data_IF_618427445483
#
_entry.id   IF_618427445483
#
_cell.length_a   1.000
_cell.length_b   1.000
_cell.length_c   1.000
_cell.angle_alpha   90.00
_cell.angle_beta   90.00
_cell.angle_gamma   90.00
#
_symmetry.space_group_name_H-M   'P 1'
#
loop_
_entity.id
_entity.type
_entity.pdbx_description
1 polymer ?
#
# COMPACT_ATOMS: atom_id res chain seq x y z
N UNK A 1 19.06 -15.08 -9.75
CA UNK A 1 18.45 -16.03 -10.22
C UNK A 1 16.88 -15.60 -10.10
N UNK A 2 16.02 -16.58 -10.92
CA UNK A 2 14.15 -15.90 -10.35
C UNK A 2 13.60 -16.73 -10.81
N UNK A 3 11.94 -16.83 -10.56
CA UNK A 3 11.05 -17.71 -11.20
C UNK A 3 9.96 -16.99 -11.63
N UNK A 4 9.29 -17.52 -12.95
CA UNK A 4 8.21 -16.93 -13.39
C UNK A 4 7.29 -18.21 -13.33
N UNK A 5 6.04 -17.88 -13.51
CA UNK A 5 5.02 -18.08 -12.95
C UNK A 5 3.84 -17.70 -13.99
N UNK A 6 3.22 -18.62 -14.69
CA UNK A 6 2.29 -18.22 -15.40
C UNK A 6 0.84 -18.97 -15.18
N UNK A 7 -0.43 -18.40 -15.36
CA UNK A 7 -1.56 -19.11 -14.68
C UNK A 7 -3.16 -18.70 -15.79
N UNK A 8 -3.97 -19.81 -15.64
CA UNK A 8 -5.30 -19.56 -16.23
C UNK A 8 -6.53 -19.56 -15.58
N UNK A 9 -7.39 -18.60 -15.05
CA UNK A 9 -8.33 -19.07 -14.22
C UNK A 9 -9.54 -19.79 -14.68
N UNK A 10 -10.05 -21.04 -14.49
CA UNK A 10 -10.49 -21.73 -14.26
C UNK A 10 -12.29 -21.34 -14.85
N UNK A 11 -12.62 -21.45 -15.89
CA UNK A 11 -14.35 -20.31 -16.07
C UNK A 11 -15.27 -21.25 -15.50
N UNK A 12 -14.74 -22.49 -15.57
CA UNK A 12 -15.92 -23.26 -14.64
C UNK A 12 -16.12 -23.46 -13.03
N UNK A 13 -15.32 -22.92 -12.93
CA UNK A 13 -15.06 -22.77 -11.06
C UNK A 13 -15.32 -21.40 -10.67
N UNK A 14 -14.74 -20.48 -11.64
CA UNK A 14 -15.15 -18.70 -11.31
C UNK A 14 -16.40 -18.45 -12.17
N UNK A 15 -16.98 -17.64 -11.38
CA UNK A 15 -17.98 -16.58 -12.38
C UNK A 15 -17.78 -15.80 -13.45
N UNK A 16 -16.30 -15.18 -12.76
CA UNK A 16 -15.89 -14.39 -14.20
C UNK A 16 -13.94 -14.75 -13.42
N UNK A 17 -13.13 -14.43 -15.06
CA UNK A 17 -12.07 -14.52 -15.22
C UNK A 17 -12.00 -13.27 -15.29
N UNK A 18 -12.03 -12.17 -15.48
CA UNK A 18 -11.87 -11.02 -15.75
C UNK A 18 -10.82 -10.28 -14.58
N UNK A 19 -9.18 -10.19 -14.63
CA UNK A 19 -9.07 -9.29 -13.38
C UNK A 19 -9.25 -7.69 -13.59
N UNK A 20 -9.73 -7.33 -12.13
CA UNK A 20 -9.89 -5.88 -12.29
C UNK A 20 -8.24 -5.06 -12.01
N UNK A 21 -7.64 -4.42 -12.44
CA UNK A 21 -6.36 -3.68 -12.49
C UNK A 21 -6.46 -2.51 -11.52
N UNK A 22 -7.73 -2.22 -11.58
CA UNK A 22 -7.29 -0.80 -9.83
C UNK A 22 -7.18 -2.01 -8.78
N UNK A 23 -7.91 -2.93 -8.63
CA UNK A 23 -7.80 -3.78 -7.07
C UNK A 23 -6.17 -4.76 -7.40
N UNK A 24 -5.86 -4.63 -8.69
CA UNK A 24 -4.52 -5.41 -7.93
C UNK A 24 -3.40 -4.04 -8.29
N UNK A 25 -3.17 -3.40 -8.97
CA UNK A 25 -2.41 -2.13 -8.91
C UNK A 25 -2.91 -1.57 -7.33
N UNK A 26 -3.81 -0.97 -6.80
CA UNK A 26 -3.81 -0.65 -5.82
C UNK A 26 -2.89 -2.01 -4.95
N UNK A 27 -3.20 -3.12 -4.32
CA UNK A 27 -2.80 -4.42 -3.98
C UNK A 27 -0.79 -4.69 -4.23
N UNK A 28 -0.89 -4.01 -5.02
CA UNK A 28 0.61 -3.83 -5.65
C UNK A 28 1.19 -2.97 -4.84
N UNK A 29 0.81 -1.62 -4.75
CA UNK A 29 1.59 -0.24 -4.12
C UNK A 29 1.77 -0.47 -2.72
N UNK A 30 0.71 -1.10 -2.13
CA UNK A 30 0.65 -1.45 -1.14
C UNK A 30 2.05 -2.38 -0.58
N UNK A 31 2.21 -3.31 -1.18
CA UNK A 31 3.39 -4.16 -1.06
C UNK A 31 4.66 -3.03 -0.94
N UNK A 32 4.71 -2.51 -2.34
CA UNK A 32 5.80 -1.79 -2.75
C UNK A 32 6.12 -0.86 -1.11
N UNK A 33 5.29 -0.62 -0.64
CA UNK A 33 5.18 0.28 0.25
C UNK A 33 5.76 -0.35 1.53
N UNK A 34 5.55 -1.47 1.82
CA UNK A 34 5.78 -2.74 2.76
C UNK A 34 7.32 -3.53 2.46
N UNK A 35 7.88 -2.85 1.48
CA UNK A 35 9.01 -3.75 1.65
C UNK A 35 10.11 -2.15 0.43
N UNK A 36 10.58 -1.87 1.60
CA UNK A 36 11.46 -0.84 1.16
C UNK A 36 12.61 -1.00 0.02
N UNK A 37 12.54 -0.65 -1.27
CA UNK A 37 13.43 -0.96 -2.75
C UNK A 37 13.22 -2.16 -3.41
N UNK A 38 11.73 -2.42 -2.90
CA UNK A 38 11.08 -3.96 -3.87
C UNK A 38 10.41 -2.45 -5.25
N UNK A 39 11.14 -2.62 -6.26
CA UNK A 39 10.59 -2.18 -7.25
C UNK A 39 8.95 -3.68 -8.19
N UNK A 40 7.85 -3.27 -8.41
CA UNK A 40 6.80 -3.78 -8.81
C UNK A 40 6.35 -3.42 -9.89
N UNK A 41 6.37 -3.94 -10.91
CA UNK A 41 5.65 -3.69 -12.46
C UNK A 41 4.25 -4.24 -12.65
N UNK A 42 3.68 -3.77 -12.92
CA UNK A 42 1.97 -4.36 -13.63
C UNK A 42 1.95 -3.37 -14.88
N UNK A 43 1.67 -4.54 -15.75
CA UNK A 43 1.19 -3.94 -17.45
C UNK A 43 -0.29 -4.97 -17.33
N UNK A 44 -1.11 -4.05 -18.00
CA UNK A 44 -1.90 -4.54 -18.45
C UNK A 44 -2.00 -4.88 -20.46
N UNK A 45 -2.24 -6.19 -20.49
CA UNK A 45 -1.98 -6.39 -22.27
C UNK A 45 -3.11 -6.13 -23.19
N UNK A 46 -4.46 -6.27 -21.91
CA UNK A 46 -5.80 -6.71 -22.85
C UNK A 46 -6.34 -5.27 -23.94
N UNK A 47 -6.52 -5.52 -24.85
CA UNK A 47 -7.16 -4.64 -25.59
C UNK A 47 -7.54 -3.11 -25.53
N UNK A 48 -8.70 -3.80 -24.24
CA UNK A 48 -9.80 -2.57 -23.44
C UNK A 48 -8.57 -1.71 -22.70
N UNK A 49 -7.16 -2.09 -22.61
CA UNK A 49 -6.47 -1.25 -21.68
C UNK A 49 -5.66 -0.68 -22.34
N UNK A 50 -5.72 -0.96 -23.84
CA UNK A 50 -4.66 0.04 -24.90
C UNK A 50 -5.54 1.72 -25.25
N UNK A 51 -6.79 0.83 -25.43
CA UNK A 51 -7.48 1.92 -25.96
C UNK A 51 -7.94 3.10 -24.85
N UNK A 52 -7.07 3.28 -23.66
CA UNK A 52 -6.73 4.08 -22.80
C UNK A 52 -5.80 5.06 -22.17
N UNK A 53 -4.90 4.19 -23.09
CA UNK A 53 -3.69 4.30 -22.57
C UNK A 53 -3.57 5.94 -23.94
N UNK A 54 -3.72 7.56 -23.57
CA UNK A 54 -2.95 8.29 -24.06
C UNK A 54 -4.77 9.56 -24.21
N UNK A 55 -5.78 9.38 -23.57
CA UNK A 55 -7.19 9.61 -23.53
C UNK A 55 -7.19 10.92 -22.99
N UNK A 56 -6.21 11.77 -22.31
CA UNK A 56 -5.50 12.40 -21.69
C UNK A 56 -4.90 13.89 -22.35
N UNK A 57 -4.41 12.94 -23.42
CA UNK A 57 -2.82 13.81 -24.09
C UNK A 57 -3.81 14.23 -25.70
N UNK A 58 -3.76 15.43 -26.10
CA UNK A 58 -4.02 15.86 -27.24
C UNK A 58 -3.30 15.86 -28.24
N UNK A 59 -3.24 14.52 -28.94
CA UNK A 59 -2.30 14.39 -29.73
C UNK A 59 -1.50 12.85 -30.19
N UNK A 60 -2.11 11.89 -29.26
CA UNK A 60 -1.67 10.76 -29.64
C UNK A 60 -1.83 9.75 -30.94
N UNK A 61 -1.69 9.89 -31.59
CA UNK A 61 -0.92 9.12 -33.08
C UNK A 61 -0.96 7.65 -32.18
N UNK A 62 -1.52 7.08 -33.15
CA UNK A 62 -1.59 5.52 -32.77
C UNK A 62 -0.24 4.76 -31.89
N UNK A 63 -0.38 4.92 -30.67
CA UNK A 63 0.05 3.86 -29.95
C UNK A 63 -0.02 2.87 -29.54
N UNK A 64 0.08 1.67 -29.49
CA UNK A 64 -0.03 0.33 -29.03
C UNK A 64 0.23 0.09 -27.39
N UNK A 65 0.41 1.35 -26.88
CA UNK A 65 0.78 1.33 -25.42
C UNK A 65 0.33 0.68 -24.39
N UNK A 66 0.20 -0.62 -24.11
CA UNK A 66 -0.16 -0.89 -23.14
C UNK A 66 -0.22 -0.23 -21.57
N UNK A 67 -1.17 -0.36 -20.55
CA UNK A 67 -1.43 0.39 -19.64
C UNK A 67 -0.59 0.00 -18.32
N UNK A 68 0.87 0.45 -17.99
CA UNK A 68 1.74 -0.01 -17.37
C UNK A 68 2.33 1.01 -16.23
N UNK A 69 2.10 0.51 -14.94
CA UNK A 69 2.48 1.09 -13.96
C UNK A 69 3.37 0.66 -13.13
N UNK A 70 4.42 1.57 -12.15
CA UNK A 70 5.95 0.99 -11.33
C UNK A 70 5.60 1.31 -10.50
N UNK A 71 5.95 0.62 -9.49
CA UNK A 71 5.82 1.21 -7.99
C UNK A 71 7.00 0.71 -7.19
N UNK A 72 7.67 2.14 -7.08
CA UNK A 72 8.65 1.82 -6.15
C UNK A 72 9.07 2.65 -4.76
N UNK A 73 9.52 2.65 -3.53
CA UNK A 73 9.05 3.28 -2.60
C UNK A 73 10.23 3.16 -1.79
N UNK A 74 11.31 3.88 -1.45
CA UNK A 74 12.53 4.04 -0.45
C UNK A 74 11.93 4.47 0.95
N UNK A 75 10.99 5.33 0.85
CA UNK A 75 10.94 5.20 2.54
C UNK A 75 9.82 4.51 3.04
N UNK A 76 9.39 3.14 2.26
CA UNK A 76 8.85 2.22 2.75
C UNK A 76 7.12 2.93 3.15
N UNK A 77 6.97 2.74 4.61
CA UNK A 77 5.74 2.90 5.06
C UNK A 77 5.53 4.21 5.83
N UNK A 78 6.45 5.34 5.16
CA UNK A 78 6.73 6.46 5.84
C UNK A 78 6.29 7.15 4.83
N UNK A 79 6.20 6.72 3.38
CA UNK A 79 5.53 7.39 1.97
C UNK A 79 3.98 6.60 1.58
N UNK A 80 3.72 5.64 2.46
CA UNK A 80 2.48 5.22 2.72
C UNK A 80 1.68 6.59 3.65
N UNK A 81 2.32 6.63 4.59
CA UNK A 81 1.20 7.97 5.46
C UNK A 81 1.32 8.81 4.42
N UNK A 82 2.03 9.38 4.01
CA UNK A 82 2.33 10.41 2.97
C UNK A 82 1.04 10.61 2.12
N UNK A 83 1.21 8.85 1.65
CA UNK A 83 0.20 9.05 0.26
C UNK A 83 -1.33 9.09 0.69
N UNK A 84 -1.71 8.43 2.41
CA UNK A 84 -2.74 8.27 2.78
C UNK A 84 -3.22 9.48 2.99
N UNK A 85 -2.46 10.79 3.30
CA UNK A 85 -2.62 11.59 4.21
C UNK A 85 -3.08 12.54 2.75
N UNK A 86 -2.37 12.58 1.60
CA UNK A 86 -2.70 13.30 0.16
C UNK A 86 -3.81 13.32 -0.06
N UNK A 87 -5.23 12.35 0.72
CA UNK A 87 -6.61 12.41 0.17
C UNK A 87 -7.15 12.10 0.98
N UNK A 88 -6.65 12.29 3.03
CA UNK A 88 -7.50 12.20 3.61
C UNK A 88 -7.59 13.72 3.99
N UNK A 89 -6.66 14.94 4.34
CA UNK A 89 -6.65 15.78 4.59
C UNK A 89 -5.45 16.24 4.69
N UNK A 90 -5.13 17.84 5.22
CA UNK A 90 -3.70 18.37 5.74
C UNK A 90 -3.32 17.70 6.96
N UNK A 91 -1.97 17.97 7.06
CA UNK A 91 -1.35 16.96 7.71
C UNK A 91 -1.37 18.31 9.32
N UNK A 92 -1.43 17.79 10.08
CA UNK A 92 -1.26 19.00 11.62
C UNK A 92 0.01 19.33 11.67
N UNK A 93 0.92 18.36 11.61
CA UNK A 93 2.57 18.33 11.85
C UNK A 93 3.73 17.57 10.42
N UNK A 94 4.69 18.64 10.16
CA UNK A 94 5.22 18.44 9.05
C UNK A 94 5.94 17.12 9.22
N UNK A 95 6.65 16.19 9.58
CA UNK A 95 7.16 15.24 10.04
C UNK A 95 6.24 14.03 10.39
N UNK A 96 6.38 12.80 9.56
CA UNK A 96 5.86 11.53 9.94
C UNK A 96 6.99 10.87 11.04
N UNK A 97 6.14 10.30 11.72
CA UNK A 97 6.56 9.61 13.15
C UNK A 97 6.73 8.44 12.60
N UNK A 98 7.96 7.78 12.60
CA UNK A 98 8.37 6.75 11.61
C UNK A 98 9.70 6.13 13.08
N UNK A 99 9.23 4.68 13.38
CA UNK A 99 9.91 3.90 14.84
C UNK A 99 9.91 2.72 14.01
N UNK A 100 11.16 2.08 14.32
CA UNK A 100 11.49 0.60 14.00
C UNK A 100 11.87 0.14 14.98
N UNK A 101 11.91 -1.64 15.34
CA UNK A 101 12.33 -2.46 16.61
C UNK A 101 12.03 -3.93 16.11
N UNK A 102 13.10 -4.37 16.56
CA UNK A 102 13.67 -5.86 16.55
C UNK A 102 13.83 -6.65 17.32
N UNK A 103 13.14 -7.81 17.93
CA UNK A 103 13.25 -8.28 18.86
C UNK A 103 14.20 -10.15 18.31
N UNK A 104 15.54 -9.99 18.15
CA UNK A 104 15.96 -11.20 17.39
C UNK A 104 15.88 -12.46 18.68
N UNK A 105 16.08 -12.37 19.76
CA UNK A 105 15.81 -13.73 20.68
C UNK A 105 14.44 -14.01 20.32
N UNK A 106 13.00 -13.39 20.63
CA UNK A 106 11.55 -13.72 19.44
C UNK A 106 11.55 -13.64 18.87
N UNK A 107 12.53 -13.37 17.64
CA UNK A 107 12.08 -13.52 15.83
C UNK A 107 10.68 -12.34 15.70
N UNK A 108 11.22 -11.68 15.92
CA UNK A 108 9.60 -10.21 15.92
C UNK A 108 10.44 -9.24 15.73
N UNK A 109 10.04 -8.66 14.67
CA UNK A 109 9.88 -7.16 14.28
C UNK A 109 8.64 -6.46 13.93
N UNK A 110 9.09 -4.69 14.56
CA UNK A 110 7.55 -4.00 13.95
C UNK A 110 8.26 -2.32 13.75
N UNK A 111 7.44 -2.46 12.50
CA UNK A 111 7.59 -1.28 11.98
C UNK A 111 6.30 -0.62 11.67
N UNK A 112 6.19 1.37 12.52
CA UNK A 112 5.30 1.75 12.73
C UNK A 112 6.03 3.20 12.05
N UNK A 113 4.47 4.02 11.08
CA UNK A 113 4.85 5.54 10.69
C UNK A 113 3.20 5.76 11.16
N UNK A 114 3.21 7.12 11.74
CA UNK A 114 2.13 7.75 11.81
C UNK A 114 1.97 9.23 11.61
N UNK A 115 0.92 9.93 11.64
CA UNK A 115 0.69 11.42 11.19
C UNK A 115 -0.44 11.90 11.23
N UNK A 116 -1.12 12.41 12.25
CA UNK A 116 -1.74 13.19 12.24
C UNK A 116 -2.63 14.41 11.05
N UNK A 117 -3.94 14.57 10.84
CA UNK A 117 -4.37 15.10 10.19
C UNK A 117 -5.64 15.49 10.53
N UNK A 118 -6.04 16.79 10.24
CA UNK A 118 -7.19 17.84 9.91
C UNK A 118 -8.90 17.13 10.24
N UNK A 119 -8.32 15.66 9.88
CA UNK A 119 -9.65 15.04 9.38
C UNK A 119 -10.06 14.55 11.20
N UNK A 120 -11.48 13.92 10.90
CA UNK A 120 -12.06 13.61 11.95
C UNK A 120 -12.07 11.79 12.34
N UNK A 121 -11.94 11.19 10.47
CA UNK A 121 -11.61 9.56 10.40
C UNK A 121 -10.94 9.12 11.18
N UNK A 122 -10.80 8.42 11.57
CA UNK A 122 -9.29 7.48 12.18
C UNK A 122 -9.19 6.29 11.00
N UNK A 123 -7.59 6.04 10.99
CA UNK A 123 -7.07 5.49 9.43
C UNK A 123 -5.94 4.78 9.77
N UNK A 124 -6.48 3.66 11.04
CA UNK A 124 -5.03 2.86 11.31
C UNK A 124 -5.07 1.48 10.28
N UNK A 125 -4.08 1.10 9.53
CA UNK A 125 -3.30 0.41 8.39
C UNK A 125 -3.07 -1.12 8.92
N UNK A 126 -3.13 -2.08 10.06
CA UNK A 126 -2.41 -2.96 10.27
C UNK A 126 -1.48 -4.03 9.32
N UNK A 127 -0.66 -4.96 9.47
CA UNK A 127 -0.12 -5.48 8.59
C UNK A 127 0.57 -6.61 9.34
N UNK A 128 1.09 -7.71 9.23
CA UNK A 128 1.28 -8.82 9.53
C UNK A 128 2.23 -9.67 8.11
N UNK A 129 3.08 -9.52 8.32
CA UNK A 129 4.22 -10.40 7.06
C UNK A 129 3.36 -9.59 6.04
N UNK A 130 3.21 -8.80 5.13
CA UNK A 130 2.89 -8.43 4.43
C UNK A 130 1.32 -8.64 4.05
N UNK A 131 0.67 -9.00 5.08
CA UNK A 131 -0.96 -9.53 5.14
C UNK A 131 -1.52 -8.26 5.86
N UNK A 132 -2.53 -7.64 4.90
CA UNK A 132 -3.47 -6.70 5.79
C UNK A 132 -4.58 -6.87 6.44
N UNK A 133 -4.12 -6.82 8.02
CA UNK A 133 -4.92 -7.44 9.23
C UNK A 133 -6.25 -6.83 9.05
N UNK A 134 -7.54 -6.61 8.40
CA UNK A 134 -8.61 -5.70 8.85
C UNK A 134 -9.02 -5.80 9.77
N UNK A 135 -9.15 -6.91 10.61
CA UNK A 135 -9.47 -7.55 11.72
C UNK A 135 -8.84 -6.85 12.75
N UNK A 136 -7.92 -6.50 12.60
CA UNK A 136 -6.85 -6.09 13.79
C UNK A 136 -6.18 -7.32 13.87
N UNK A 137 -5.74 -7.05 15.63
CA UNK A 137 -4.81 -8.18 15.74
C UNK A 137 -4.11 -7.53 17.27
N UNK A 138 -3.10 -8.73 17.87
CA UNK A 138 -2.54 -8.02 19.30
C UNK A 138 -1.65 -7.03 19.11
N UNK A 139 -1.14 -7.09 17.39
CA UNK A 139 0.31 -6.14 17.07
C UNK A 139 -1.11 -4.99 17.50
N UNK A 140 -1.91 -4.66 16.64
CA UNK A 140 -3.14 -3.63 16.40
C UNK A 140 -3.56 -3.17 18.09
N UNK A 141 -3.92 -3.63 18.61
CA UNK A 141 -4.44 -3.60 19.96
C UNK A 141 -3.25 -3.04 21.01
N UNK A 142 -1.64 -3.68 21.09
CA UNK A 142 -0.55 -3.43 21.92
C UNK A 142 -0.45 -1.91 21.44
N UNK A 143 -0.57 -1.17 20.43
CA UNK A 143 -0.42 -0.15 19.80
C UNK A 143 -1.18 1.12 20.22
N UNK A 144 -2.44 0.63 20.20
CA UNK A 144 -3.47 1.42 20.66
C UNK A 144 -3.45 1.53 22.19
N UNK A 145 -3.16 0.84 22.95
CA UNK A 145 -2.77 0.65 24.64
C UNK A 145 -1.41 1.56 24.90
N UNK A 146 -0.48 1.31 23.74
CA UNK A 146 0.68 1.95 24.29
C UNK A 146 0.57 3.94 23.86
N UNK A 147 -0.02 3.63 22.64
CA UNK A 147 -0.56 5.46 22.02
C UNK A 147 -1.22 6.21 23.40
N UNK A 148 -2.53 5.62 23.73
CA UNK A 148 -3.35 6.01 24.62
C UNK A 148 -2.61 6.50 26.05
N UNK A 149 -1.39 5.81 26.82
CA UNK A 149 -1.07 5.42 27.74
C UNK A 149 0.29 6.86 28.04
N UNK A 150 0.30 7.13 26.91
CA UNK A 150 1.34 7.77 26.14
C UNK A 150 0.91 9.58 26.00
N UNK A 151 0.13 9.39 25.20
CA UNK A 151 -0.70 10.81 25.15
C UNK A 151 -0.92 10.90 26.77
N UNK A 152 -1.96 10.27 27.09
CA UNK A 152 -2.32 10.57 28.31
C UNK A 152 -1.19 11.12 29.56
N UNK A 153 -0.13 10.27 29.29
CA UNK A 153 1.13 10.85 30.28
C UNK A 153 1.92 12.03 29.97
N UNK A 154 2.26 12.51 28.74
CA UNK A 154 2.49 13.46 27.95
C UNK A 154 1.77 15.21 28.20
N UNK A 155 0.42 14.39 28.66
CA UNK A 155 -0.78 16.28 28.53
C UNK A 155 -0.71 15.79 29.84
N UNK A 156 -0.40 15.50 30.77
CA UNK A 156 -0.30 16.06 32.69
C UNK A 156 0.92 16.56 33.22
#
# INVERSE_FOLDING_TARGET
TGTSVTFWADGDIFETTEYSFETLSRRFQEMAFLNKGLTIKLTDERESAKATAGADEAGADDKDEVKTVTYHYEGGIVDFVKYLNSRKGEAVHPTVIDLEAEDKEKSLSLEVAMQWNSGYSEGVYSFANIIHTHEGGTHEEGFRAALTNLVNKYAR
#
